data_IF_688348930565
#
_entry.id   IF_688348930565
#
_cell.length_a   1.000
_cell.length_b   1.000
_cell.length_c   1.000
_cell.angle_alpha   90.00
_cell.angle_beta   90.00
_cell.angle_gamma   90.00
#
_symmetry.space_group_name_H-M   'P 1'
#
loop_
_entity.id
_entity.type
_entity.pdbx_description
1 polymer ?
#
# COMPACT_ATOMS: atom_id res chain seq x y z
N UNK A 1 -1.12 -34.64 27.24
CA UNK A 1 -1.78 -35.12 26.21
C UNK A 1 -2.17 -34.82 25.32
N UNK A 2 -1.83 -32.64 25.32
CA UNK A 2 -1.20 -32.04 23.91
C UNK A 2 -0.27 -32.42 22.80
N UNK A 3 0.66 -32.36 23.66
CA UNK A 3 1.69 -33.07 22.85
C UNK A 3 1.66 -34.27 21.56
N UNK A 4 0.86 -35.31 22.38
CA UNK A 4 0.67 -36.58 21.75
C UNK A 4 -0.53 -36.36 20.70
N UNK A 5 -1.36 -35.15 20.90
CA UNK A 5 -2.57 -34.86 19.89
C UNK A 5 -2.11 -34.28 18.82
N UNK A 6 -0.83 -33.09 19.04
CA UNK A 6 -0.34 -32.39 17.78
C UNK A 6 0.60 -33.36 17.08
N UNK A 7 1.20 -34.31 17.33
CA UNK A 7 1.70 -35.46 16.90
C UNK A 7 1.06 -36.12 16.06
N UNK A 8 0.10 -36.48 16.32
CA UNK A 8 -1.02 -37.18 15.44
C UNK A 8 -1.78 -36.44 14.80
N UNK A 9 -1.84 -35.10 14.62
CA UNK A 9 -2.56 -34.05 13.62
C UNK A 9 -1.56 -33.69 12.55
N UNK A 10 -0.04 -33.82 13.05
CA UNK A 10 0.65 -33.62 12.44
C UNK A 10 0.98 -34.85 11.28
N UNK A 11 0.78 -36.16 11.96
CA UNK A 11 0.97 -37.44 11.29
C UNK A 11 -0.15 -37.35 9.85
N UNK A 12 -1.11 -36.69 10.72
CA UNK A 12 -2.95 -36.45 9.35
C UNK A 12 -2.74 -35.58 8.38
N UNK A 13 -1.65 -34.52 8.80
CA UNK A 13 -1.21 -33.65 7.72
C UNK A 13 -0.39 -33.97 7.03
N UNK A 14 0.64 -34.36 6.99
CA UNK A 14 1.98 -35.43 6.20
C UNK A 14 0.89 -36.09 5.47
N UNK A 15 0.36 -37.24 5.93
CA UNK A 15 -0.47 -38.08 4.98
C UNK A 15 -1.53 -37.40 4.10
N UNK A 16 -1.69 -36.12 4.51
CA UNK A 16 -2.72 -35.19 3.56
C UNK A 16 -1.78 -34.49 2.22
N UNK A 17 -0.13 -34.38 2.82
CA UNK A 17 0.55 -33.76 1.78
C UNK A 17 1.25 -34.93 0.89
N UNK A 18 1.47 -36.14 1.19
CA UNK A 18 1.47 -37.08 0.88
C UNK A 18 0.30 -37.48 -0.76
N UNK A 19 -1.15 -37.13 -0.34
CA UNK A 19 -1.71 -37.42 -1.23
C UNK A 19 -2.23 -36.03 -2.08
N UNK A 20 -1.40 -34.81 -1.93
CA UNK A 20 -1.69 -33.81 -2.89
C UNK A 20 -2.66 -33.36 -2.36
N UNK A 21 -3.57 -33.27 -1.50
CA UNK A 21 -4.33 -32.81 -0.93
C UNK A 21 -4.65 -31.02 -0.70
N UNK A 22 -3.77 -30.35 -1.30
CA UNK A 22 -3.38 -29.03 -1.12
C UNK A 22 -4.51 -27.77 -1.60
N UNK A 23 -5.25 -27.95 -2.39
CA UNK A 23 -6.60 -27.14 -3.11
C UNK A 23 -7.64 -28.21 -2.14
N UNK A 24 -8.09 -28.66 -1.12
CA UNK A 24 -9.40 -29.05 -0.39
C UNK A 24 -9.03 -27.95 0.69
N UNK A 25 -10.08 -27.51 0.92
CA UNK A 25 -10.35 -26.29 2.13
C UNK A 25 -10.45 -26.95 3.21
N UNK A 26 -10.66 -28.38 3.70
CA UNK A 26 -10.70 -28.73 5.19
C UNK A 26 -9.47 -29.39 5.43
N UNK A 27 -8.52 -29.43 4.72
CA UNK A 27 -7.00 -29.62 4.66
C UNK A 27 -6.26 -28.46 4.81
N UNK A 28 -6.50 -27.57 4.10
CA UNK A 28 -5.77 -26.35 4.32
C UNK A 28 -6.13 -25.79 5.87
N UNK A 29 -7.60 -25.47 6.33
CA UNK A 29 -8.21 -25.51 7.53
C UNK A 29 -7.90 -25.93 8.85
N UNK A 30 -7.74 -27.57 8.60
CA UNK A 30 -6.81 -28.46 9.81
C UNK A 30 -4.95 -28.08 9.80
N UNK A 31 -4.29 -27.63 8.89
CA UNK A 31 -2.88 -27.11 9.09
C UNK A 31 -3.21 -25.63 9.58
N UNK A 32 -3.99 -24.77 9.07
CA UNK A 32 -4.07 -23.55 9.53
C UNK A 32 -4.30 -23.66 11.17
N UNK A 33 -5.24 -24.66 11.69
CA UNK A 33 -5.88 -24.80 13.20
C UNK A 33 -4.11 -25.22 14.21
N UNK A 34 -3.21 -26.58 13.36
CA UNK A 34 -2.71 -27.27 13.67
C UNK A 34 -1.07 -26.02 13.98
N UNK A 35 -0.74 -24.90 12.74
CA UNK A 35 -0.02 -23.76 12.80
C UNK A 35 -0.14 -23.05 14.47
N UNK A 36 -1.51 -22.62 14.72
CA UNK A 36 -1.64 -21.86 15.99
C UNK A 36 -0.94 -22.78 16.94
N UNK A 37 -1.28 -23.65 17.58
CA UNK A 37 -0.79 -24.51 18.07
C UNK A 37 0.87 -25.19 18.41
N UNK A 38 1.32 -25.29 17.16
CA UNK A 38 2.20 -26.22 17.08
C UNK A 38 3.84 -25.10 17.52
N UNK A 39 4.55 -25.62 17.61
CA UNK A 39 5.81 -24.87 17.68
C UNK A 39 6.71 -25.14 16.30
N UNK A 40 7.24 -23.38 16.30
CA UNK A 40 7.71 -22.68 14.90
C UNK A 40 8.47 -24.27 14.70
N UNK A 41 9.56 -24.90 15.01
CA UNK A 41 10.37 -25.93 15.03
C UNK A 41 9.47 -27.03 13.79
N UNK A 42 8.28 -27.00 14.87
CA UNK A 42 7.32 -27.97 13.95
C UNK A 42 6.74 -27.72 12.54
N UNK A 43 6.23 -26.63 13.06
CA UNK A 43 5.79 -25.65 11.67
C UNK A 43 6.99 -25.56 10.35
N UNK A 44 7.95 -25.26 10.92
CA UNK A 44 8.86 -25.36 9.73
C UNK A 44 8.99 -26.76 9.35
N UNK A 45 9.36 -27.58 10.04
CA UNK A 45 9.65 -28.99 9.33
C UNK A 45 8.55 -29.23 8.50
N UNK A 46 7.16 -29.63 8.70
CA UNK A 46 6.09 -29.49 7.95
C UNK A 46 5.79 -29.38 6.64
N UNK A 47 5.91 -27.38 7.11
CA UNK A 47 6.16 -26.53 5.96
C UNK A 47 7.08 -27.12 4.73
N UNK A 48 8.19 -27.09 4.81
CA UNK A 48 9.08 -28.07 3.52
C UNK A 48 8.32 -28.40 3.05
N UNK A 49 7.24 -29.22 3.24
CA UNK A 49 7.16 -30.25 2.51
C UNK A 49 6.03 -30.09 1.39
N UNK A 50 5.29 -28.61 1.52
CA UNK A 50 4.14 -27.91 1.51
C UNK A 50 4.89 -26.83 0.38
N UNK A 51 5.90 -26.60 0.51
CA UNK A 51 5.94 -24.90 0.08
C UNK A 51 6.41 -25.19 -1.74
N UNK A 52 6.42 -25.76 -2.32
CA UNK A 52 6.51 -26.21 -3.58
C UNK A 52 5.25 -26.40 -4.27
N UNK A 53 4.00 -26.00 -3.27
CA UNK A 53 2.58 -26.36 -3.90
C UNK A 53 1.86 -25.03 -3.17
N UNK A 54 2.64 -24.29 -2.96
CA UNK A 54 2.00 -23.02 -2.61
C UNK A 54 0.89 -22.03 -3.22
N UNK A 55 1.20 -22.00 -4.59
CA UNK A 55 0.13 -21.49 -5.39
C UNK A 55 -1.23 -22.24 -5.17
N UNK A 56 -1.66 -23.71 -4.96
CA UNK A 56 -2.82 -24.40 -4.86
C UNK A 56 -3.16 -23.98 -3.44
N UNK A 57 -2.66 -23.33 -3.00
CA UNK A 57 -3.21 -23.02 -1.29
C UNK A 57 -3.58 -21.69 -0.93
N UNK A 58 -3.50 -20.95 -2.10
CA UNK A 58 -3.75 -19.64 -2.13
C UNK A 58 -4.89 -18.91 -2.52
N UNK A 59 -6.31 -19.68 -2.89
CA UNK A 59 -7.26 -19.44 -3.08
C UNK A 59 -8.24 -19.21 -1.93
N UNK A 60 -7.67 -19.40 -0.74
CA UNK A 60 -8.46 -19.40 0.59
C UNK A 60 -7.48 -18.84 1.85
N UNK A 61 -8.32 -18.82 2.80
CA UNK A 61 -7.78 -17.62 3.61
C UNK A 61 -6.94 -18.56 4.27
N UNK A 62 -7.10 -20.09 4.74
CA UNK A 62 -6.67 -20.34 5.50
C UNK A 62 -5.35 -21.23 4.91
N UNK A 63 -5.20 -21.80 3.64
CA UNK A 63 -4.30 -21.95 2.58
C UNK A 63 -3.13 -20.33 2.61
N UNK A 64 -3.54 -19.41 2.59
CA UNK A 64 -2.86 -18.50 2.33
C UNK A 64 -2.12 -18.37 3.90
N UNK A 65 -3.03 -18.45 5.17
CA UNK A 65 -2.35 -18.36 6.64
C UNK A 65 -1.40 -19.02 6.46
N UNK A 66 -1.61 -20.62 5.95
CA UNK A 66 -0.26 -21.82 5.72
C UNK A 66 0.68 -21.41 5.04
N UNK A 67 0.58 -20.73 3.65
CA UNK A 67 2.08 -20.35 2.87
C UNK A 67 2.51 -19.53 3.73
N UNK A 68 2.01 -17.87 4.56
CA UNK A 68 2.59 -17.30 4.89
C UNK A 68 3.32 -17.39 6.67
N UNK A 69 2.71 -18.82 6.90
CA UNK A 69 3.20 -18.90 8.37
C UNK A 69 4.48 -19.80 7.65
N UNK A 70 4.45 -20.84 6.06
CA UNK A 70 5.85 -21.33 5.94
C UNK A 70 7.23 -20.32 5.23
N UNK A 71 5.92 -19.36 5.25
CA UNK A 71 7.17 -18.55 4.16
C UNK A 71 7.94 -17.66 5.74
N UNK A 72 6.68 -17.35 6.67
CA UNK A 72 7.71 -16.98 8.48
C UNK A 72 8.75 -17.91 9.13
N UNK A 73 8.36 -18.88 9.08
CA UNK A 73 9.22 -19.94 9.57
C UNK A 73 10.25 -21.05 8.87
N UNK A 74 10.16 -20.85 7.62
CA UNK A 74 10.70 -21.57 6.75
C UNK A 74 12.65 -21.10 6.70
N UNK A 75 12.67 -21.41 5.79
CA UNK A 75 14.44 -21.26 5.45
C UNK A 75 14.78 -20.46 4.11
N UNK A 76 15.91 -19.73 3.94
CA UNK A 76 15.87 -19.13 3.18
C UNK A 76 15.69 -20.23 1.52
N UNK A 77 15.72 -21.57 1.72
CA UNK A 77 15.70 -22.51 0.73
C UNK A 77 14.25 -22.24 0.24
N UNK A 78 13.41 -22.26 1.63
CA UNK A 78 11.94 -22.19 1.15
C UNK A 78 11.29 -21.46 0.77
N UNK A 79 11.69 -20.19 1.05
CA UNK A 79 11.00 -18.96 0.81
C UNK A 79 11.42 -18.93 -0.76
N UNK A 80 12.38 -19.00 -1.55
CA UNK A 80 13.38 -19.44 -3.29
C UNK A 80 12.24 -20.25 -3.32
N UNK A 81 11.68 -21.60 -2.94
CA UNK A 81 10.62 -22.99 -3.17
C UNK A 81 9.11 -21.88 -3.52
N UNK A 82 9.04 -20.67 -2.23
CA UNK A 82 7.85 -20.17 -2.58
C UNK A 82 7.32 -19.62 -3.74
N UNK A 83 8.52 -18.50 -3.83
CA UNK A 83 8.88 -17.61 -5.22
C UNK A 83 8.64 -18.52 -6.22
N UNK A 84 9.24 -19.61 -6.64
CA UNK A 84 9.36 -20.33 -7.64
C UNK A 84 7.15 -21.01 -8.04
N UNK A 85 6.54 -21.19 -6.97
CA UNK A 85 5.90 -21.78 -7.37
C UNK A 85 4.61 -20.47 -7.87
N UNK A 86 4.93 -19.73 -7.53
CA UNK A 86 4.13 -18.24 -7.49
C UNK A 86 4.60 -17.67 -8.94
N UNK A 87 5.74 -18.13 -10.14
CA UNK A 87 5.96 -17.57 -10.76
C UNK A 87 4.74 -17.34 -12.22
N UNK A 88 4.80 -16.30 -12.88
CA UNK A 88 3.50 -16.20 -13.45
C UNK A 88 1.97 -16.00 -12.84
N UNK A 89 2.25 -16.18 -11.60
CA UNK A 89 0.86 -15.73 -10.87
C UNK A 89 1.38 -14.36 -9.88
N UNK A 90 2.16 -14.01 -9.80
CA UNK A 90 2.29 -13.21 -8.90
C UNK A 90 1.49 -12.14 -8.81
N UNK A 91 1.09 -11.59 -9.93
CA UNK A 91 -0.40 -10.33 -10.31
C UNK A 91 -1.36 -10.81 -9.77
N UNK A 92 -1.86 -11.65 -10.71
CA UNK A 92 -2.98 -12.37 -10.28
C UNK A 92 -3.14 -12.61 -8.87
N UNK A 93 -2.03 -13.24 -8.18
CA UNK A 93 -2.13 -13.52 -6.55
C UNK A 93 -2.22 -12.04 -5.53
N UNK A 94 -1.74 -11.14 -6.26
CA UNK A 94 -1.38 -9.84 -5.19
C UNK A 94 -3.27 -9.22 -5.52
N UNK A 95 -4.39 -9.48 -6.92
CA UNK A 95 -5.13 -8.90 -6.98
C UNK A 95 -6.59 -9.72 -6.13
N UNK A 96 -5.98 -11.06 -5.71
CA UNK A 96 -6.46 -11.54 -4.84
C UNK A 96 -7.09 -11.49 -3.53
N UNK A 97 -8.23 -11.90 -3.66
CA UNK A 97 -8.85 -11.58 -2.01
C UNK A 97 -7.82 -12.00 -1.18
N UNK A 98 -7.65 -12.95 -0.74
CA UNK A 98 -6.81 -14.17 0.23
C UNK A 98 -5.21 -13.94 -0.13
N UNK A 99 -4.87 -14.53 -1.52
CA UNK A 99 -3.89 -14.94 -1.56
C UNK A 99 -2.40 -13.63 -1.10
N UNK A 100 -2.80 -12.41 -1.83
CA UNK A 100 -1.94 -11.09 -1.37
C UNK A 100 -1.26 -11.36 -0.26
N UNK A 101 -1.76 -11.51 0.86
CA UNK A 101 -0.86 -11.35 2.20
C UNK A 101 -0.17 -12.39 2.22
N UNK A 102 0.21 -13.41 2.01
CA UNK A 102 1.39 -14.56 1.07
C UNK A 102 2.36 -13.96 1.19
N UNK A 103 2.01 -13.11 -0.29
CA UNK A 103 3.05 -12.45 -1.06
C UNK A 103 3.80 -11.41 0.08
N UNK A 104 2.71 -10.02 0.53
CA UNK A 104 3.69 -9.63 1.25
C UNK A 104 4.29 -10.50 2.77
N UNK A 105 3.64 -11.17 2.99
CA UNK A 105 4.65 -12.21 4.23
C UNK A 105 6.06 -12.35 3.53
N UNK A 106 6.21 -12.49 2.48
CA UNK A 106 7.40 -13.55 1.80
C UNK A 106 8.08 -12.02 1.24
N UNK A 107 7.40 -10.69 1.45
CA UNK A 107 8.43 -9.64 0.81
C UNK A 107 9.05 -8.77 2.14
N UNK A 108 8.38 -9.23 3.52
CA UNK A 108 8.87 -9.14 4.91
C UNK A 108 9.77 -10.16 5.24
N UNK A 109 10.18 -11.17 4.52
CA UNK A 109 10.98 -12.37 5.63
C UNK A 109 11.86 -13.08 4.78
N UNK A 110 11.89 -12.44 3.20
CA UNK A 110 13.01 -12.88 2.60
C UNK A 110 14.36 -11.69 2.29
N UNK A 111 15.51 -12.79 3.06
CA UNK A 111 16.80 -11.77 2.80
C UNK A 111 17.26 -11.67 2.08
N UNK A 112 16.99 -12.54 0.44
CA UNK A 112 17.58 -12.57 -0.86
C UNK A 112 16.87 -11.57 -1.48
N UNK A 113 17.01 -10.11 -1.48
CA UNK A 113 16.36 -9.66 -1.75
C UNK A 113 16.56 -9.18 -3.52
N UNK A 114 17.37 -9.64 -4.05
CA UNK A 114 17.92 -9.56 -5.16
C UNK A 114 16.81 -10.83 -6.09
N UNK A 115 16.77 -12.10 -5.22
CA UNK A 115 16.18 -12.86 -5.24
C UNK A 115 14.52 -12.51 -5.40
N UNK A 116 14.35 -12.12 -4.77
CA UNK A 116 12.60 -11.31 -4.28
C UNK A 116 12.16 -10.72 -5.71
N UNK A 117 13.30 -9.62 -6.01
CA UNK A 117 13.26 -8.80 -7.33
C UNK A 117 12.97 -9.66 -8.79
N UNK A 118 13.79 -10.83 -8.62
CA UNK A 118 13.83 -11.23 -9.81
C UNK A 118 12.68 -12.24 -9.73
N UNK A 119 12.14 -12.37 -8.78
CA UNK A 119 10.84 -13.53 -8.73
C UNK A 119 9.67 -12.93 -8.97
N UNK A 120 9.69 -12.02 -8.09
CA UNK A 120 8.07 -11.31 -7.35
C UNK A 120 7.96 -9.73 -8.10
N UNK A 121 9.14 -8.91 -7.92
CA UNK A 121 8.80 -7.56 -8.22
C UNK A 121 8.90 -7.19 -10.14
N UNK A 122 9.87 -8.20 -10.67
CA UNK A 122 9.98 -7.99 -11.80
C UNK A 122 8.57 -8.30 -12.79
N UNK A 123 7.95 -9.08 -12.05
CA UNK A 123 6.54 -9.74 -13.13
C UNK A 123 5.55 -8.25 -12.45
N UNK A 124 5.59 -7.79 -11.51
CA UNK A 124 4.65 -6.59 -11.60
C UNK A 124 5.14 -5.42 -12.57
N UNK A 125 6.05 -5.44 -12.69
CA UNK A 125 6.93 -4.33 -13.32
C UNK A 125 6.61 -4.36 -14.98
N UNK A 126 6.42 -5.52 -15.23
CA UNK A 126 6.31 -6.02 -16.55
C UNK A 126 4.44 -5.55 -16.85
N UNK A 127 4.29 -5.24 -18.41
CA UNK A 127 3.16 -5.36 -19.05
C UNK A 127 2.79 -6.68 -19.28
N UNK A 128 1.65 -7.03 -18.98
CA UNK A 128 1.14 -8.50 -19.66
C UNK A 128 1.37 -8.64 -21.20
N UNK A 129 1.22 -7.42 -22.23
CA UNK A 129 1.18 -7.10 -23.08
C UNK A 129 2.74 -7.35 -24.29
N UNK A 130 3.51 -7.99 -23.16
CA UNK A 130 5.45 -7.57 -23.30
C UNK A 130 5.41 -9.06 -23.86
N UNK A 131 5.14 -10.08 -23.73
CA UNK A 131 5.23 -11.44 -24.51
C UNK A 131 4.32 -12.84 -24.71
N UNK A 132 2.95 -11.55 -25.65
CA UNK A 132 2.38 -12.50 -26.64
C UNK A 132 2.88 -11.65 -27.51
N UNK A 133 3.90 -12.74 -28.67
CA UNK A 133 3.73 -12.33 -30.19
C UNK A 133 2.61 -13.81 -30.63
N UNK A 134 1.84 -13.75 -31.53
CA UNK A 134 1.51 -14.16 -32.54
C UNK A 134 0.58 -14.98 -32.52
N UNK A 135 -1.10 -14.57 -31.85
CA UNK A 135 -2.36 -15.77 -32.50
C UNK A 135 -3.54 -14.75 -32.71
N UNK A 136 -3.61 -14.43 -33.94
CA UNK A 136 -5.41 -13.48 -34.21
C UNK A 136 -6.08 -13.91 -33.60
N UNK A 137 -7.22 -12.63 -33.13
CA UNK A 137 -8.30 -12.99 -32.95
C UNK A 137 -8.89 -11.37 -32.26
N UNK A 138 -9.42 -10.60 -32.59
CA UNK A 138 -10.54 -9.45 -32.81
C UNK A 138 -9.91 -8.45 -31.35
N UNK A 139 -9.07 -7.62 -31.49
CA UNK A 139 -8.78 -6.38 -30.70
C UNK A 139 -9.97 -5.71 -30.13
N UNK A 140 -10.74 -6.19 -29.19
CA UNK A 140 -11.88 -5.11 -28.35
C UNK A 140 -10.25 -4.33 -27.84
N UNK A 141 -10.54 -2.81 -27.82
CA UNK A 141 -9.69 -1.70 -27.05
C UNK A 141 -10.14 -1.61 -25.84
N UNK A 142 -9.44 -3.07 -25.31
CA UNK A 142 -9.07 -2.69 -23.72
C UNK A 142 -7.96 -1.86 -23.76
N UNK A 143 -8.14 -0.67 -22.93
CA UNK A 143 -7.65 0.35 -22.51
C UNK A 143 -6.03 -0.29 -21.60
N UNK A 144 -5.14 -0.35 -21.83
CA UNK A 144 -3.86 -0.88 -21.42
C UNK A 144 -3.93 -0.95 -20.15
N UNK A 145 -4.50 -0.26 -18.66
CA UNK A 145 -3.97 -0.24 -18.04
C UNK A 145 -2.70 -0.42 -17.74
N UNK A 146 -2.09 0.65 -17.24
CA UNK A 146 -0.37 0.01 -16.63
C UNK A 146 -0.91 -1.21 -15.39
N UNK A 147 0.15 -2.15 -15.39
CA UNK A 147 0.48 -3.33 -14.27
C UNK A 147 0.10 -2.92 -13.28
N UNK A 148 1.08 -1.76 -12.72
CA UNK A 148 1.46 -1.08 -11.75
C UNK A 148 0.73 -0.04 -11.34
N UNK A 149 -0.33 0.50 -12.03
CA UNK A 149 -1.60 1.10 -11.88
C UNK A 149 -2.62 0.22 -11.50
N UNK A 150 -2.54 -0.63 -11.88
CA UNK A 150 -3.74 -1.91 -11.64
C UNK A 150 -3.49 -2.30 -10.29
N UNK A 151 -2.36 -1.88 -9.62
CA UNK A 151 -2.24 -2.77 -8.37
C UNK A 151 -2.04 -1.66 -7.28
N UNK A 152 -2.05 -0.59 -7.90
CA UNK A 152 -1.98 0.46 -7.05
C UNK A 152 -3.59 1.03 -6.76
N UNK A 153 -4.03 0.68 -7.44
CA UNK A 153 -6.28 0.78 -7.49
C UNK A 153 -6.53 -0.26 -6.84
N UNK A 154 -5.56 -1.16 -6.90
CA UNK A 154 -6.59 -2.53 -5.80
C UNK A 154 -6.23 -1.96 -4.57
N UNK A 155 -7.36 -2.46 -3.52
CA UNK A 155 -7.48 -2.48 -2.31
C UNK A 155 -6.19 -3.12 -1.93
N UNK A 156 -6.33 -4.30 -1.94
CA UNK A 156 -5.05 -5.30 -1.32
C UNK A 156 -3.41 -5.27 -2.08
N UNK A 157 -3.67 -5.30 -3.45
CA UNK A 157 -2.55 -5.11 -3.92
C UNK A 157 -1.51 -4.00 -3.83
N UNK A 158 -2.38 -2.74 -3.35
CA UNK A 158 -1.32 -1.40 -3.21
C UNK A 158 -0.71 -1.76 -1.58
N UNK A 159 -1.40 -1.90 -1.08
CA UNK A 159 -0.41 -3.08 0.43
C UNK A 159 0.86 -3.30 0.31
N UNK A 160 1.16 -3.53 -0.88
CA UNK A 160 2.59 -4.23 -0.91
C UNK A 160 3.03 -2.98 -1.14
N UNK A 161 3.22 -1.74 -1.56
CA UNK A 161 3.55 -0.40 -1.61
C UNK A 161 3.56 0.30 -0.70
N UNK A 162 2.80 0.37 -0.06
CA UNK A 162 2.54 0.83 1.27
C UNK A 162 3.53 0.12 2.35
N UNK A 163 3.56 -1.50 2.49
CA UNK A 163 4.47 -2.05 3.35
C UNK A 163 6.27 -1.79 2.90
N UNK A 164 6.77 -1.04 1.44
CA UNK A 164 7.93 -0.63 1.00
C UNK A 164 7.89 0.69 1.32
N UNK A 165 7.13 1.65 1.13
CA UNK A 165 7.03 3.64 1.31
C UNK A 165 6.65 3.93 2.84
N UNK A 166 6.12 2.69 3.82
CA UNK A 166 5.95 3.56 4.99
C UNK A 166 7.06 3.01 5.88
N UNK A 167 8.12 3.83 6.15
CA UNK A 167 9.28 3.26 6.94
C UNK A 167 9.13 2.54 8.43
N UNK A 168 8.05 3.20 8.95
CA UNK A 168 7.67 3.10 10.59
C UNK A 168 6.77 1.86 10.42
N UNK A 169 7.16 0.49 11.18
CA UNK A 169 6.05 -0.27 11.40
C UNK A 169 4.91 0.24 11.75
N UNK A 170 4.45 1.29 12.79
CA UNK A 170 3.24 1.69 13.39
C UNK A 170 2.21 2.53 12.80
N UNK A 171 2.75 3.50 11.56
CA UNK A 171 2.53 3.81 10.71
C UNK A 171 1.49 2.68 9.32
N UNK A 172 3.02 1.86 9.15
CA UNK A 172 2.27 1.01 7.80
C UNK A 172 0.80 0.16 8.81
N UNK A 173 0.69 0.23 10.05
CA UNK A 173 -0.36 -0.80 10.61
C UNK A 173 -1.97 -0.11 10.23
N UNK A 174 -1.64 1.36 10.19
CA UNK A 174 -2.79 2.15 9.98
C UNK A 174 -3.39 1.93 8.82
N UNK A 175 -3.09 1.42 7.56
CA UNK A 175 -3.06 0.20 6.57
C UNK A 175 -3.53 -0.83 6.36
N UNK A 176 -3.68 -1.76 7.76
CA UNK A 176 -3.27 -3.08 7.49
C UNK A 176 -4.71 -3.42 8.61
N UNK A 177 -5.98 -4.34 8.21
CA UNK A 177 -7.50 -4.58 8.96
C UNK A 177 -6.69 -5.22 10.09
N UNK A 178 -7.46 -5.69 10.81
CA UNK A 178 -7.25 -6.45 12.14
C UNK A 178 -6.28 -8.35 11.72
N UNK A 179 -7.20 -8.53 11.04
CA UNK A 179 -6.55 -10.02 10.74
C UNK A 179 -5.05 -9.87 9.91
N UNK A 180 -4.66 -8.71 8.27
CA UNK A 180 -3.16 -8.41 7.91
C UNK A 180 -2.19 -8.33 9.17
N UNK A 181 -3.32 -7.48 10.49
CA UNK A 181 -1.90 -7.28 11.32
C UNK A 181 -1.50 -8.61 11.94
N UNK A 182 -2.26 -9.55 12.38
CA UNK A 182 -2.34 -10.74 12.85
C UNK A 182 -1.33 -11.72 12.32
N UNK A 183 -1.01 -11.67 10.92
CA UNK A 183 -0.44 -11.98 9.72
C UNK A 183 1.31 -11.74 9.58
N UNK A 184 0.73 -10.06 9.84
CA UNK A 184 2.16 -9.75 8.89
C UNK A 184 3.14 -8.87 10.03
N UNK A 185 2.58 -8.93 11.05
CA UNK A 185 3.50 -7.98 12.17
C UNK A 185 4.30 -9.32 12.99
N UNK A 186 4.18 -10.57 12.71
CA UNK A 186 4.71 -11.76 13.53
C UNK A 186 6.60 -11.36 13.20
N UNK A 187 6.84 -11.36 14.19
CA UNK A 187 8.75 -11.79 14.04
C UNK A 187 8.88 -13.35 13.63
N UNK A 188 9.45 -13.71 13.41
CA UNK A 188 9.11 -15.17 13.21
C UNK A 188 10.41 -15.62 14.19
N UNK A 189 10.40 -16.84 14.96
CA UNK A 189 11.79 -16.82 15.29
C UNK A 189 11.55 -18.40 15.60
N UNK A 190 12.66 -18.94 15.70
CA UNK A 190 12.56 -20.79 16.02
C UNK A 190 13.86 -21.16 16.78
N UNK A 191 13.82 -22.61 17.72
CA UNK A 191 14.89 -23.03 18.73
C UNK A 191 15.77 -23.26 18.15
N UNK A 192 16.82 -22.51 17.78
CA UNK A 192 18.46 -23.54 17.37
C UNK A 192 18.62 -23.51 18.98
N UNK A 193 19.70 -25.13 18.91
CA UNK A 193 20.43 -25.13 19.68
C UNK A 193 20.10 -24.94 21.55
N UNK A 194 18.79 -24.99 21.71
CA UNK A 194 17.93 -24.23 22.76
C UNK A 194 17.69 -22.53 22.82
N UNK A 195 18.44 -22.11 21.68
CA UNK A 195 17.92 -20.39 22.01
C UNK A 195 16.87 -19.81 20.54
N UNK A 196 16.01 -19.00 21.16
CA UNK A 196 15.46 -18.50 19.96
C UNK A 196 15.84 -17.44 18.97
N UNK A 197 15.98 -18.02 18.00
CA UNK A 197 16.92 -17.38 16.49
C UNK A 197 15.71 -16.97 15.82
N UNK A 198 16.05 -15.51 15.21
CA UNK A 198 15.26 -14.78 14.36
C UNK A 198 15.13 -16.15 12.57
N UNK A 199 14.55 -16.44 11.78
CA UNK A 199 14.61 -16.98 10.72
C UNK A 199 14.68 -16.01 9.57
N UNK A 200 14.74 -14.84 9.73
CA UNK A 200 14.74 -13.87 8.65
C UNK A 200 15.88 -12.74 9.57
N UNK A 201 17.60 -13.01 9.40
CA UNK A 201 18.61 -12.25 9.72
C UNK A 201 18.46 -11.38 9.06
N UNK A 202 18.28 -10.53 8.12
CA UNK A 202 18.39 -9.36 7.48
C UNK A 202 17.70 -7.99 8.10
N UNK A 203 18.61 -7.14 8.57
CA UNK A 203 17.53 -5.98 9.24
C UNK A 203 16.40 -5.93 8.27
N UNK A 204 15.06 -5.48 8.93
CA UNK A 204 13.66 -5.65 8.11
C UNK A 204 14.01 -3.93 7.13
N UNK A 205 14.62 -2.52 7.99
CA UNK A 205 14.77 -1.80 7.02
C UNK A 205 15.83 -1.72 6.20
N UNK A 206 16.83 -2.36 6.10
CA UNK A 206 17.50 -2.88 5.25
C UNK A 206 17.05 -3.21 4.20
N UNK A 207 16.61 -4.11 4.23
CA UNK A 207 15.59 -4.83 3.19
C UNK A 207 14.54 -4.35 2.32
N UNK A 208 13.99 -2.93 3.37
CA UNK A 208 12.66 -2.61 2.71
C UNK A 208 13.81 -1.29 1.79
N UNK A 209 14.86 -0.97 2.32
CA UNK A 209 15.12 0.40 1.18
C UNK A 209 16.16 -0.67 0.09
N UNK A 210 16.69 -1.53 0.12
CA UNK A 210 17.13 -2.72 -0.80
C UNK A 210 16.08 -3.11 -1.90
N UNK A 211 15.15 -3.60 -1.46
CA UNK A 211 13.63 -3.58 -2.38
C UNK A 211 13.06 -2.40 -3.07
N UNK A 212 13.00 -0.98 -1.82
CA UNK A 212 12.49 0.17 -2.68
C UNK A 212 13.53 1.02 -4.43
N UNK A 213 14.64 0.04 -3.97
CA UNK A 213 15.66 0.57 -5.18
C UNK A 213 15.20 0.35 -6.60
N UNK A 214 14.54 -0.90 -6.57
CA UNK A 214 13.94 -1.70 -7.86
C UNK A 214 12.67 -0.82 -7.86
N UNK A 215 11.66 -0.21 -7.33
CA UNK A 215 10.41 0.31 -6.91
C UNK A 215 10.51 1.57 -7.18
N UNK A 216 11.70 2.35 -7.17
CA UNK A 216 11.87 3.98 -6.77
C UNK A 216 10.83 4.89 -8.60
N UNK A 217 11.36 4.46 -9.66
CA UNK A 217 11.62 5.61 -10.93
C UNK A 217 10.31 4.73 -11.06
N UNK A 218 9.62 3.72 -11.52
CA UNK A 218 8.23 2.85 -11.71
C UNK A 218 7.17 3.27 -11.15
N UNK A 219 7.08 3.52 -9.64
CA UNK A 219 6.42 3.91 -8.88
C UNK A 219 5.88 5.36 -8.88
N UNK A 220 7.02 6.45 -9.24
CA UNK A 220 7.12 7.75 -9.62
C UNK A 220 6.77 7.62 -10.54
N UNK A 221 6.94 7.46 -12.22
CA UNK A 221 6.44 7.61 -13.48
C UNK A 221 4.63 7.07 -13.42
N UNK A 222 4.62 5.71 -12.38
CA UNK A 222 3.05 5.79 -12.70
C UNK A 222 2.32 6.79 -11.56
N UNK A 223 3.02 7.27 -10.76
CA UNK A 223 2.52 8.47 -10.37
C UNK A 223 2.39 9.94 -11.17
N UNK A 224 3.21 10.21 -11.66
CA UNK A 224 3.07 10.94 -13.02
C UNK A 224 2.23 10.91 -14.05
N UNK A 225 1.98 9.71 -14.55
CA UNK A 225 1.38 9.34 -15.74
C UNK A 225 0.21 9.01 -15.27
N UNK A 226 -0.56 8.83 -14.57
CA UNK A 226 -2.03 8.45 -13.94
C UNK A 226 -2.52 9.10 -12.40
N UNK A 227 -1.72 10.53 -12.38
CA UNK A 227 -2.08 10.96 -11.16
C UNK A 227 -3.93 11.47 -10.82
N UNK A 228 -4.04 11.41 -12.15
CA UNK A 228 -5.53 11.56 -12.17
C UNK A 228 -6.47 10.59 -11.30
N UNK A 229 -5.97 9.45 -12.07
CA UNK A 229 -7.11 8.16 -11.52
C UNK A 229 -6.46 7.74 -9.90
N UNK A 230 -5.24 8.08 -9.74
CA UNK A 230 -4.67 7.57 -8.68
C UNK A 230 -4.94 8.56 -7.23
N UNK A 231 -5.05 9.93 -7.53
CA UNK A 231 -5.94 10.79 -6.81
C UNK A 231 -7.25 11.00 -6.38
N UNK A 232 -7.92 10.11 -7.26
CA UNK A 232 -9.45 9.73 -7.33
C UNK A 232 -9.53 8.40 -7.02
N UNK A 233 -8.27 7.33 -6.41
CA UNK A 233 -8.70 6.21 -5.81
C UNK A 233 -8.69 6.01 -4.48
N UNK A 234 -9.01 5.86 -3.39
CA UNK A 234 -8.67 5.35 -2.20
C UNK A 234 -7.21 4.99 -1.70
N UNK A 235 -7.52 3.10 -2.67
CA UNK A 235 -6.11 3.05 -2.50
C UNK A 235 -4.61 3.33 -3.53
N UNK A 236 -5.09 4.22 -4.36
CA UNK A 236 -4.20 4.51 -5.38
C UNK A 236 -4.32 6.15 -4.89
N UNK A 237 -4.72 6.69 -4.00
CA UNK A 237 -4.30 8.37 -3.30
C UNK A 237 -3.18 8.05 -2.30
N UNK A 238 -3.62 6.91 -1.48
CA UNK A 238 -2.56 6.39 -0.41
C UNK A 238 -0.73 5.83 -0.71
N UNK A 239 -1.15 5.37 -2.04
CA UNK A 239 0.55 5.01 -2.91
C UNK A 239 0.71 6.46 -3.04
N UNK A 240 -0.12 7.02 -3.66
CA UNK A 240 0.56 8.51 -4.28
C UNK A 240 1.09 9.34 -3.30
N UNK A 241 0.31 9.61 -2.42
CA UNK A 241 0.82 10.32 -1.05
C UNK A 241 2.25 9.83 -0.42
N UNK A 242 2.34 8.57 -0.28
CA UNK A 242 3.38 7.96 0.40
C UNK A 242 4.58 7.96 -0.30
N UNK A 243 4.30 7.33 -1.88
CA UNK A 243 5.81 7.87 -2.97
C UNK A 243 6.07 9.52 -2.99
N UNK A 244 5.01 10.44 -2.59
CA UNK A 244 4.97 11.90 -2.37
C UNK A 244 6.07 12.04 -1.05
N UNK A 245 5.76 11.09 -0.10
CA UNK A 245 6.47 11.53 1.26
C UNK A 245 7.67 10.91 1.26
N UNK A 246 7.68 9.98 0.18
CA UNK A 246 9.36 9.31 0.35
C UNK A 246 10.19 10.09 -0.57
N UNK A 247 10.10 10.51 -1.79
CA UNK A 247 10.98 10.81 -2.29
C UNK A 247 10.68 12.48 -2.98
N UNK A 248 9.35 12.98 -3.16
CA UNK A 248 9.00 14.34 -3.56
C UNK A 248 9.19 14.54 -5.00
N UNK A 249 9.38 13.57 -5.79
CA UNK A 249 9.79 14.66 -7.05
C UNK A 249 9.05 15.41 -7.50
N UNK A 250 9.72 16.53 -7.99
CA UNK A 250 9.00 18.10 -8.74
C UNK A 250 8.07 17.96 -9.87
N UNK A 251 8.50 16.06 -10.85
CA UNK A 251 7.42 16.51 -11.59
C UNK A 251 6.06 16.13 -11.10
N UNK A 252 6.30 15.63 -10.01
CA UNK A 252 5.14 14.67 -9.57
C UNK A 252 4.32 15.59 -9.05
N UNK A 253 4.66 16.38 -8.57
CA UNK A 253 4.60 18.14 -7.68
C UNK A 253 4.04 18.84 -8.55
N UNK A 254 4.40 19.17 -9.74
CA UNK A 254 3.90 19.66 -10.84
C UNK A 254 2.46 19.01 -11.49
N UNK A 255 2.49 18.02 -11.86
CA UNK A 255 1.42 17.18 -12.48
C UNK A 255 -0.13 17.70 -10.99
N UNK A 256 0.67 17.44 -10.10
CA UNK A 256 -0.34 16.81 -8.76
C UNK A 256 -1.40 18.73 -8.85
N UNK A 257 0.03 19.66 -9.03
CA UNK A 257 -0.68 21.07 -8.86
C UNK A 257 -1.35 21.58 -9.94
N UNK A 258 -0.97 21.06 -11.13
CA UNK A 258 -1.46 20.95 -12.75
C UNK A 258 -3.09 20.91 -12.67
N UNK A 259 -3.55 20.07 -11.92
CA UNK A 259 -4.68 18.90 -12.19
C UNK A 259 -5.53 20.10 -10.60
N UNK A 260 -4.93 20.70 -10.02
CA UNK A 260 -5.76 21.54 -9.18
C UNK A 260 -5.82 22.34 -9.54
N UNK A 261 -5.04 22.88 -10.38
CA UNK A 261 -5.22 24.40 -11.24
C UNK A 261 -5.89 24.32 -12.21
N UNK A 262 -6.37 23.10 -12.95
CA UNK A 262 -7.32 23.29 -14.04
C UNK A 262 -8.69 22.71 -13.36
N UNK A 263 -9.18 22.54 -12.13
CA UNK A 263 -10.19 22.65 -11.17
C UNK A 263 -10.60 24.16 -11.14
N UNK A 264 -9.89 24.80 -10.70
CA UNK A 264 -10.30 26.07 -10.44
C UNK A 264 -10.35 27.03 -11.57
N UNK A 265 -9.77 26.81 -12.65
CA UNK A 265 -9.79 27.97 -14.14
C UNK A 265 -10.95 27.32 -14.51
N UNK A 266 -11.71 26.41 -14.51
CA UNK A 266 -12.83 25.81 -14.71
C UNK A 266 -14.17 26.68 -13.48
N UNK A 267 -13.59 27.44 -12.75
CA UNK A 267 -14.04 28.12 -12.00
C UNK A 267 -15.32 27.59 -11.23
N UNK A 268 -15.23 25.79 -11.46
CA UNK A 268 -16.36 24.85 -10.71
C UNK A 268 -15.41 24.37 -9.14
N UNK A 269 -14.03 24.68 -8.87
CA UNK A 269 -13.44 23.88 -7.97
C UNK A 269 -14.06 22.42 -7.55
N UNK A 270 -14.13 21.51 -8.46
CA UNK A 270 -15.17 20.14 -8.18
C UNK A 270 -14.16 19.19 -7.71
N UNK A 271 -13.01 19.71 -7.99
CA UNK A 271 -12.18 18.18 -7.22
C UNK A 271 -12.05 18.36 -5.61
N UNK A 272 -12.17 19.85 -5.12
CA UNK A 272 -12.07 20.09 -3.95
C UNK A 272 -13.41 20.09 -2.93
N UNK A 273 -14.76 19.57 -3.85
CA UNK A 273 -15.78 19.57 -3.16
C UNK A 273 -15.82 17.59 -3.37
N UNK A 274 -14.97 16.98 -4.21
CA UNK A 274 -15.09 15.28 -4.88
C UNK A 274 -14.86 14.69 -3.17
N UNK A 275 -15.61 13.69 -2.89
CA UNK A 275 -15.34 12.93 -1.33
C UNK A 275 -13.88 12.04 -1.66
N UNK A 276 -12.94 11.94 -2.29
CA UNK A 276 -11.37 11.14 -2.84
C UNK A 276 -10.66 12.43 -2.87
N UNK A 277 -11.08 13.22 -3.96
CA UNK A 277 -9.89 14.09 -4.34
C UNK A 277 -9.48 15.12 -3.55
N UNK A 278 -10.78 15.61 -2.62
CA UNK A 278 -9.99 16.57 -1.59
C UNK A 278 -9.59 16.29 -0.87
N UNK A 279 -9.46 14.79 -0.31
CA UNK A 279 -9.23 14.51 0.98
C UNK A 279 -7.54 13.68 0.81
N UNK A 280 -7.75 13.44 -1.03
CA UNK A 280 -6.42 13.42 -1.42
C UNK A 280 -5.29 14.12 -1.24
N UNK A 281 -5.83 15.74 -1.75
CA UNK A 281 -5.16 16.75 -2.12
C UNK A 281 -4.57 17.37 -0.20
N UNK A 282 -5.83 17.24 0.42
CA UNK A 282 -5.54 17.63 1.97
C UNK A 282 -4.11 16.92 2.65
N UNK A 283 -4.10 15.08 2.09
CA UNK A 283 -3.20 14.89 2.73
C UNK A 283 -1.65 14.93 2.19
N UNK A 284 -1.72 15.21 0.82
CA UNK A 284 -0.69 16.01 0.26
C UNK A 284 0.12 17.10 1.14
N UNK A 285 -0.45 18.06 1.22
CA UNK A 285 -0.78 19.25 1.98
C UNK A 285 -0.11 18.74 3.72
N UNK A 286 -0.76 18.15 4.15
CA UNK A 286 -0.30 17.90 5.32
C UNK A 286 1.09 16.68 5.53
N UNK A 287 1.71 16.21 4.56
CA UNK A 287 2.92 15.80 4.21
C UNK A 287 4.16 16.71 4.64
N UNK A 288 3.72 18.05 3.84
CA UNK A 288 4.32 19.22 4.23
C UNK A 288 4.33 19.75 5.70
N UNK A 289 3.13 20.07 5.81
CA UNK A 289 3.19 19.94 7.46
C UNK A 289 3.90 19.65 8.87
N UNK A 290 4.39 18.15 8.07
CA UNK A 290 4.67 16.99 9.17
C UNK A 290 6.50 17.28 9.66
N UNK A 291 6.99 18.50 9.15
CA UNK A 291 8.58 19.29 9.54
C UNK A 291 9.70 18.19 9.11
N UNK A 292 9.23 16.90 8.06
CA UNK A 292 10.35 16.27 7.78
C UNK A 292 10.51 17.23 6.26
N UNK A 293 11.00 17.96 6.34
CA UNK A 293 12.01 18.65 5.20
C UNK A 293 12.87 17.84 4.89
N UNK A 294 12.89 16.93 3.99
CA UNK A 294 14.51 15.99 3.41
C UNK A 294 14.78 17.39 2.76
N UNK A 295 16.46 17.23 2.43
CA UNK A 295 17.35 17.97 1.29
C UNK A 295 16.46 18.45 0.17
N UNK A 296 16.30 19.78 0.20
CA UNK A 296 15.99 21.12 -0.32
C UNK A 296 14.52 20.43 -1.60
N UNK A 297 13.56 19.00 -1.35
CA UNK A 297 12.49 18.87 -2.28
C UNK A 297 11.86 20.20 -2.20
N UNK A 298 11.34 20.28 -3.57
CA UNK A 298 10.33 21.48 -4.00
C UNK A 298 8.52 20.85 -3.09
N UNK A 299 8.44 21.85 -2.38
CA UNK A 299 6.91 21.69 -1.66
C UNK A 299 6.03 21.12 -2.13
N UNK A 300 4.89 20.46 -2.36
CA UNK A 300 3.48 20.47 -3.21
C UNK A 300 2.57 21.73 -2.41
N UNK A 301 2.52 22.15 -1.30
CA UNK A 301 1.99 22.99 -1.24
C UNK A 301 2.31 24.19 -1.02
N UNK A 302 3.63 24.79 -1.47
CA UNK A 302 4.32 26.09 -1.65
C UNK A 302 3.74 26.10 -2.98
N UNK A 303 4.18 24.88 -4.04
CA UNK A 303 3.89 25.05 -5.43
C UNK A 303 2.20 25.39 -5.82
N UNK A 304 1.73 25.01 -4.86
CA UNK A 304 0.03 24.88 -4.74
C UNK A 304 -0.40 25.99 -4.48
N UNK A 305 0.19 26.86 -3.01
CA UNK A 305 -0.24 28.31 -2.70
C UNK A 305 0.03 29.33 -3.79
N UNK A 306 1.84 29.30 -4.61
CA UNK A 306 2.03 30.04 -5.46
C UNK A 306 1.43 30.38 -6.90
N UNK A 307 0.78 29.28 -7.51
CA UNK A 307 -0.09 28.96 -8.54
C UNK A 307 -1.17 29.30 -8.33
N UNK A 308 -1.60 29.18 -7.14
CA UNK A 308 -3.31 29.00 -6.67
C UNK A 308 -3.55 30.23 -5.60
N UNK A 309 -2.96 31.60 -5.32
CA UNK A 309 -3.17 32.26 -3.93
C UNK A 309 -4.36 33.34 -4.81
N UNK A 310 -4.63 33.59 -6.26
CA UNK A 310 -5.80 33.87 -6.47
C UNK A 310 -7.12 33.45 -6.91
N UNK A 311 -7.23 32.18 -6.56
CA UNK A 311 -8.19 31.34 -6.37
C UNK A 311 -8.71 30.28 -5.44
N UNK A 312 -7.68 31.29 -4.14
CA UNK A 312 -8.28 30.61 -2.84
C UNK A 312 -9.42 30.47 -2.61
N UNK A 313 -10.29 31.16 -2.76
CA UNK A 313 -11.86 31.47 -2.64
C UNK A 313 -12.65 30.15 -3.54
N UNK A 314 -12.25 30.26 -4.70
CA UNK A 314 -12.45 28.89 -5.29
C UNK A 314 -12.44 27.75 -4.33
N UNK A 315 -11.46 27.26 -4.03
CA UNK A 315 -10.77 26.45 -3.69
C UNK A 315 -11.92 25.44 -2.35
N UNK A 316 -11.89 27.42 -1.42
CA UNK A 316 -12.67 26.88 -0.33
C UNK A 316 -14.19 27.16 -0.57
N UNK A 317 -15.21 27.05 -1.81
CA UNK A 317 -16.66 27.15 -2.02
C UNK A 317 -16.98 26.26 -1.43
N UNK A 318 -16.52 25.24 -0.90
CA UNK A 318 -17.18 23.95 -0.57
C UNK A 318 -16.47 23.48 0.96
N UNK A 319 -17.79 22.60 2.01
CA UNK A 319 -17.13 22.24 3.83
C UNK A 319 -15.41 21.72 3.17
N UNK A 320 -15.58 20.80 2.25
CA UNK A 320 -14.31 19.57 2.12
C UNK A 320 -13.46 20.31 1.34
N UNK A 321 -13.68 21.76 0.61
CA UNK A 321 -12.40 22.37 0.10
C UNK A 321 -12.29 23.26 1.33
N UNK A 322 -12.95 23.62 2.35
CA UNK A 322 -12.50 24.30 3.17
C UNK A 322 -11.36 23.65 4.45
N UNK A 323 -11.60 21.93 4.44
CA UNK A 323 -10.66 21.38 5.03
C UNK A 323 -9.37 21.54 4.34
N UNK A 324 -9.27 21.58 3.27
CA UNK A 324 -8.16 21.73 2.21
C UNK A 324 -7.14 22.87 2.67
N UNK A 325 -7.92 24.27 2.63
CA UNK A 325 -7.43 25.52 2.98
C UNK A 325 -6.75 25.66 4.23
N UNK A 326 -8.06 24.70 5.43
CA UNK A 326 -7.59 24.76 6.98
C UNK A 326 -5.86 24.09 6.71
N UNK A 327 -5.66 22.95 6.01
CA UNK A 327 -4.39 22.02 5.88
C UNK A 327 -3.54 22.68 5.52
N UNK A 328 -3.82 23.92 4.43
CA UNK A 328 -2.60 24.92 3.85
C UNK A 328 -2.37 25.26 4.87
N UNK A 329 -3.02 26.17 5.85
CA UNK A 329 -2.77 26.77 7.00
C UNK A 329 -1.64 26.33 8.27
N UNK A 330 -1.99 25.35 8.04
CA UNK A 330 -0.41 24.28 8.69
C UNK A 330 0.65 24.02 8.50
N UNK A 331 1.06 24.94 7.16
CA UNK A 331 2.43 24.62 6.36
C UNK A 331 3.18 25.66 6.71
N UNK A 332 4.36 25.64 7.58
CA UNK A 332 4.79 26.47 8.75
C UNK A 332 5.26 27.59 7.66
N UNK A 333 6.28 27.30 6.72
CA UNK A 333 6.98 28.10 5.31
C UNK A 333 6.21 29.10 4.90
N UNK A 334 4.31 29.09 4.58
CA UNK A 334 4.05 29.67 3.85
C UNK A 334 2.14 29.94 5.09
N UNK A 335 2.56 29.77 6.27
CA UNK A 335 1.79 29.99 6.94
C UNK A 335 0.90 31.23 7.22
N UNK A 336 1.66 32.26 7.21
CA UNK A 336 1.44 33.78 7.37
C UNK A 336 0.59 34.42 5.82
N UNK A 337 1.61 33.88 4.71
CA UNK A 337 1.15 34.63 3.24
C UNK A 337 0.16 34.04 3.07
N UNK A 338 -0.81 32.90 3.25
CA UNK A 338 -1.59 31.90 3.24
C UNK A 338 -3.11 32.44 3.95
N UNK A 339 -2.62 33.03 5.04
CA UNK A 339 -3.65 33.39 6.31
C UNK A 339 -3.99 34.59 5.78
N UNK A 340 -3.38 35.66 5.85
CA UNK A 340 -3.30 36.78 5.19
C UNK A 340 -4.09 36.91 3.99
N UNK A 341 -4.22 35.91 2.97
CA UNK A 341 -4.51 35.70 1.22
C UNK A 341 -6.33 35.46 1.86
N UNK A 342 -6.34 34.28 2.87
CA UNK A 342 -7.49 34.01 3.36
C UNK A 342 -8.56 34.61 3.79
N UNK A 343 -8.30 35.75 4.52
CA UNK A 343 -8.60 37.31 5.80
C UNK A 343 -9.31 38.17 4.56
N UNK A 344 -8.64 37.77 3.23
CA UNK A 344 -9.38 38.95 2.30
C UNK A 344 -10.88 38.15 1.74
N UNK A 345 -11.32 36.99 1.88
CA UNK A 345 -12.34 36.27 1.54
C UNK A 345 -13.02 35.85 2.82
N UNK A 346 -12.57 36.02 4.28
CA UNK A 346 -13.04 35.89 5.32
C UNK A 346 -14.84 36.01 5.52
N UNK A 347 -15.36 37.17 4.94
CA UNK A 347 -17.26 37.16 4.92
C UNK A 347 -17.51 36.01 4.00
N UNK A 348 -16.66 35.98 2.74
CA UNK A 348 -17.25 34.48 2.25
C UNK A 348 -17.79 33.62 2.83
N UNK A 349 -16.17 33.41 3.37
CA UNK A 349 -16.41 31.87 3.99
C UNK A 349 -17.44 31.73 5.53
N UNK A 350 -17.88 32.84 6.03
CA UNK A 350 -18.60 32.96 6.91
C UNK A 350 -20.22 33.19 6.10
N UNK A 351 -20.23 33.59 5.06
CA UNK A 351 -21.90 33.18 4.42
C UNK A 351 -21.73 32.05 4.15
N UNK A 352 -21.33 31.14 3.90
CA UNK A 352 -21.18 29.73 3.05
C UNK A 352 -21.42 29.09 4.23
N UNK A 353 -20.37 29.14 5.60
CA UNK A 353 -20.74 28.50 6.89
C UNK A 353 -22.14 28.70 7.30
N UNK A 354 -22.70 30.05 7.25
CA UNK A 354 -24.11 30.07 7.85
C UNK A 354 -25.27 29.76 6.58
N UNK A 355 -25.00 29.11 4.95
CA UNK A 355 -25.55 28.41 4.21
C UNK A 355 -25.36 27.20 4.59
N UNK A 356 -24.46 26.55 5.28
CA UNK A 356 -24.25 24.87 4.52
C UNK A 356 -25.26 24.40 6.38
N UNK A 357 -26.33 23.88 5.61
CA UNK A 357 -27.28 23.59 6.74
C UNK A 357 -26.91 22.16 7.46
N UNK A 358 -25.92 22.16 8.42
CA UNK A 358 -25.43 21.35 9.43
C UNK A 358 -23.76 20.72 8.56
N UNK A 359 -23.55 21.05 7.35
CA UNK A 359 -22.03 20.65 7.24
C UNK A 359 -21.13 21.60 6.85
N UNK A 360 -20.79 22.48 8.08
CA UNK A 360 -20.12 23.16 7.76
C UNK A 360 -18.64 23.46 9.24
N UNK A 361 -18.44 22.14 9.42
CA UNK A 361 -17.24 21.51 10.07
C UNK A 361 -15.66 21.97 9.33
N UNK A 362 -15.88 22.15 8.41
CA UNK A 362 -14.71 22.24 7.77
C UNK A 362 -14.48 24.23 7.74
N UNK A 363 -15.45 25.17 7.19
CA UNK A 363 -15.40 25.68 7.34
C UNK A 363 -15.35 26.59 8.81
N UNK A 364 -15.90 26.43 9.66
CA UNK A 364 -15.63 26.28 11.08
C UNK A 364 -13.72 26.25 11.55
N UNK A 365 -13.58 25.17 11.11
CA UNK A 365 -12.07 24.79 10.99
C UNK A 365 -11.41 26.21 10.60
N UNK A 366 -11.63 26.00 9.35
CA UNK A 366 -10.79 27.43 8.28
C UNK A 366 -11.14 28.27 9.62
N UNK A 367 -12.17 28.79 9.65
CA UNK A 367 -12.72 30.45 10.23
C UNK A 367 -11.84 30.47 11.45
N UNK A 368 -11.73 29.61 12.12
CA UNK A 368 -10.76 29.49 13.49
C UNK A 368 -9.14 29.40 12.80
N UNK A 369 -8.92 29.23 12.21
CA UNK A 369 -7.65 29.39 11.74
C UNK A 369 -6.95 30.60 11.28
N UNK A 370 -7.83 31.55 10.64
CA UNK A 370 -8.19 32.99 10.29
C UNK A 370 -8.75 33.79 10.74
N UNK A 371 -9.28 33.45 12.13
CA UNK A 371 -9.46 34.15 13.20
C UNK A 371 -8.88 34.98 13.33
#
# INVERSE_FOLDING_TARGET
KKKVTLEFVAAIIQKGIEKGMFGFSYFQELFAEYIKVASPNDVRSIGSSVVDHSIHMLSTRAGTCVVAACAGYGTAKDRKRIMKSLKGYTRSSLLHRDAYLAILRLIQVTDDTVALHKSVLAEILTDPTSKEDKGGGDEEEKSSKSSLLELALNENASKLFLLLLVPQQENRQKYLDPFERAVLTLNPTITEAGQEVPTSRKNPETRRKELMVYLRQPLIQMCVDHSEELLGSLPGARVFKEVYAAYRPRELVNVATAICQKSVEKESGALFEDQIKHYSIKNLILCDSAGNRGDASALFSETFFAKMKASLEIVGQSNRGAFVLTALCKVDSIRSDVIDQLKKHKKTFQKLQKKAAGSSAGFQALLNEIG
#
